data_IF_829267163228
#
_entry.id   IF_829267163228
#
_cell.length_a   1.000
_cell.length_b   1.000
_cell.length_c   1.000
_cell.angle_alpha   90.00
_cell.angle_beta   90.00
_cell.angle_gamma   90.00
#
_symmetry.space_group_name_H-M   'P 1'
#
loop_
_entity.id
_entity.type
_entity.pdbx_description
1 polymer ?
#
# COMPACT_ATOMS: atom_id res chain seq x y z
N UNK A 1 -11.41 19.14 -12.57
CA UNK A 1 -10.76 17.57 -12.14
C UNK A 1 -11.89 16.92 -11.63
N UNK A 2 -12.03 15.33 -12.06
CA UNK A 2 -13.36 14.78 -11.38
C UNK A 2 -12.90 14.72 -10.17
N UNK A 3 -14.48 14.90 -9.86
CA UNK A 3 -14.45 13.99 -8.68
C UNK A 3 -14.83 12.57 -7.92
N UNK A 4 -14.69 11.95 -8.92
CA UNK A 4 -14.52 10.44 -9.03
C UNK A 4 -13.04 10.14 -9.13
N UNK A 5 -12.87 9.05 -9.14
CA UNK A 5 -11.60 8.18 -8.89
C UNK A 5 -12.24 6.45 -9.55
N UNK A 6 -11.30 6.05 -10.61
CA UNK A 6 -11.34 4.67 -11.12
C UNK A 6 -11.14 3.60 -10.02
N UNK A 7 -11.77 2.57 -9.81
CA UNK A 7 -10.99 1.20 -8.91
C UNK A 7 -11.34 0.20 -9.97
N UNK A 8 -10.66 -0.72 -9.74
CA UNK A 8 -11.01 -2.08 -10.27
C UNK A 8 -12.13 -3.22 -10.11
N UNK A 9 -12.96 -3.31 -10.83
CA UNK A 9 -14.11 -4.55 -10.49
C UNK A 9 -13.88 -5.74 -10.03
N UNK A 10 -12.97 -5.87 -10.48
CA UNK A 10 -12.05 -7.56 -9.28
C UNK A 10 -11.92 -7.08 -8.22
N UNK A 11 -11.79 -6.37 -7.88
CA UNK A 11 -11.49 -5.87 -6.21
C UNK A 11 -12.34 -6.57 -5.43
N UNK A 12 -13.82 -5.91 -6.09
CA UNK A 12 -15.23 -6.35 -5.12
C UNK A 12 -15.52 -7.82 -4.98
N UNK A 13 -15.54 -8.20 -3.86
CA UNK A 13 -16.24 -9.24 -3.55
C UNK A 13 -17.84 -9.26 -3.33
N UNK A 14 -18.34 -10.48 -4.21
CA UNK A 14 -19.80 -10.61 -3.71
C UNK A 14 -20.22 -10.84 -2.57
N UNK A 15 -20.84 -10.51 -2.07
CA UNK A 15 -21.85 -10.61 -0.64
C UNK A 15 -21.15 -10.22 0.73
N UNK A 16 -20.42 -8.87 0.35
CA UNK A 16 -19.94 -7.68 1.17
C UNK A 16 -20.32 -6.63 1.15
N UNK A 17 -20.38 -5.88 2.18
CA UNK A 17 -20.84 -4.19 2.02
C UNK A 17 -19.09 -3.70 1.96
N UNK A 18 -19.22 -2.92 1.13
CA UNK A 18 -17.96 -2.27 0.03
C UNK A 18 -17.72 -0.87 1.29
N UNK A 19 -18.92 -0.04 1.51
CA UNK A 19 -18.79 0.69 2.36
C UNK A 19 -18.68 2.25 1.62
N UNK A 20 -18.51 2.64 1.01
CA UNK A 20 -18.68 3.30 -0.24
C UNK A 20 -19.66 3.09 -1.92
N UNK A 21 -20.21 3.99 -2.24
CA UNK A 21 -21.21 4.37 -3.31
C UNK A 21 -20.02 3.85 -4.71
N UNK A 22 -20.79 3.15 -5.25
CA UNK A 22 -20.41 2.42 -6.59
C UNK A 22 -20.83 3.00 -7.97
N UNK A 23 -20.21 3.22 -9.17
CA UNK A 23 -20.59 4.47 -10.02
C UNK A 23 -19.91 3.69 -11.67
N UNK A 24 -20.81 3.87 -12.15
CA UNK A 24 -20.72 3.65 -13.44
C UNK A 24 -20.48 4.65 -14.08
N UNK A 25 -18.99 4.79 -15.39
CA UNK A 25 -19.12 5.94 -16.08
C UNK A 25 -20.12 5.36 -17.44
N UNK A 26 -21.00 6.27 -18.06
CA UNK A 26 -21.72 5.99 -19.03
C UNK A 26 -21.98 7.16 -20.07
N UNK A 27 -20.86 6.62 -21.21
CA UNK A 27 -21.09 7.62 -22.15
C UNK A 27 -21.93 7.15 -23.39
N UNK A 28 -22.49 9.22 -23.24
CA UNK A 28 -23.59 9.41 -24.40
C UNK A 28 -23.80 10.44 -25.11
N UNK A 29 -22.72 9.91 -26.66
CA UNK A 29 -22.56 11.00 -27.55
C UNK A 29 -20.84 11.44 -26.78
N UNK A 30 -21.02 13.29 -26.82
CA UNK A 30 -20.38 14.07 -26.10
C UNK A 30 -20.23 13.69 -24.33
N UNK A 31 -21.33 13.14 -24.16
CA UNK A 31 -21.54 13.68 -22.32
C UNK A 31 -20.83 12.39 -22.19
N UNK A 32 -20.75 12.69 -20.87
CA UNK A 32 -19.85 11.44 -19.78
C UNK A 32 -20.81 11.96 -18.28
N UNK A 33 -21.20 10.77 -17.88
CA UNK A 33 -22.41 10.63 -16.56
C UNK A 33 -21.90 9.76 -15.57
N UNK A 34 -22.01 9.74 -14.74
CA UNK A 34 -21.75 8.78 -13.11
C UNK A 34 -23.28 8.43 -13.00
N UNK A 35 -23.08 7.21 -13.01
CA UNK A 35 -24.55 6.59 -12.65
C UNK A 35 -24.38 5.41 -11.24
N UNK A 36 -25.29 5.96 -10.54
CA UNK A 36 -24.56 4.84 -8.93
C UNK A 36 -25.12 4.08 -9.38
N UNK A 37 -24.65 2.49 -9.63
CA UNK A 37 -24.43 1.12 -9.61
C UNK A 37 -24.87 0.31 -8.46
N UNK A 38 -24.45 0.64 -7.04
CA UNK A 38 -24.51 0.23 -6.15
C UNK A 38 -24.09 1.28 -4.66
N UNK A 39 -24.89 0.93 -3.83
CA UNK A 39 -24.63 2.15 -2.53
C UNK A 39 -23.82 0.94 -1.49
N UNK A 40 -23.34 1.85 -1.26
CA UNK A 40 -21.82 1.23 0.06
C UNK A 40 -22.75 0.98 1.12
N UNK A 41 -23.89 1.24 1.56
CA UNK A 41 -24.50 0.54 2.67
C UNK A 41 -24.85 -0.70 2.74
N UNK A 42 -25.37 -0.90 1.29
CA UNK A 42 -26.16 -2.28 0.40
C UNK A 42 -24.53 -3.16 0.47
N UNK A 43 -25.41 -4.11 0.75
CA UNK A 43 -24.76 -6.23 0.40
C UNK A 43 -24.61 -5.52 -1.33
N UNK A 44 -23.11 -5.64 -1.70
CA UNK A 44 -22.96 -5.99 -3.43
C UNK A 44 -23.14 -7.10 -3.61
N UNK A 45 -24.24 -8.05 -4.00
CA UNK A 45 -24.84 -8.88 -4.67
C UNK A 45 -24.01 -9.69 -5.38
N UNK A 46 -24.08 -11.14 -5.45
CA UNK A 46 -23.37 -11.67 -6.29
C UNK A 46 -23.38 -11.33 -8.03
N UNK A 47 -25.41 -11.44 -8.02
CA UNK A 47 -26.03 -10.91 -9.09
C UNK A 47 -25.04 -9.85 -9.80
N UNK A 48 -24.72 -8.41 -9.03
CA UNK A 48 -24.25 -7.34 -9.46
C UNK A 48 -22.92 -7.61 -9.98
N UNK A 49 -21.91 -8.49 -9.61
CA UNK A 49 -20.83 -9.09 -9.99
C UNK A 49 -20.76 -9.58 -11.28
N UNK A 50 -21.93 -10.94 -11.11
CA UNK A 50 -21.99 -11.39 -12.75
C UNK A 50 -22.22 -10.50 -13.75
N UNK A 51 -22.93 -9.21 -13.26
CA UNK A 51 -23.62 -8.32 -14.20
C UNK A 51 -22.40 -7.51 -15.09
N UNK A 52 -21.29 -7.21 -13.68
CA UNK A 52 -19.85 -7.09 -14.46
C UNK A 52 -18.92 -7.53 -15.56
N UNK A 53 -19.05 -8.92 -15.42
CA UNK A 53 -18.44 -9.79 -15.90
C UNK A 53 -19.14 -10.07 -17.02
N UNK A 54 -20.20 -10.27 -17.07
CA UNK A 54 -20.99 -10.57 -18.62
C UNK A 54 -21.14 -9.59 -19.51
N UNK A 55 -20.84 -8.33 -18.82
CA UNK A 55 -20.42 -6.73 -19.71
C UNK A 55 -19.37 -6.27 -19.84
N UNK A 56 -18.51 -7.11 -19.19
CA UNK A 56 -16.91 -6.90 -19.51
C UNK A 56 -16.31 -5.74 -19.01
N UNK A 57 -16.97 -4.81 -17.95
CA UNK A 57 -16.86 -3.85 -17.22
C UNK A 57 -15.94 -4.07 -16.46
N UNK A 58 -14.99 -3.72 -16.30
CA UNK A 58 -13.29 -3.69 -15.63
C UNK A 58 -13.06 -2.82 -14.74
N UNK A 59 -13.81 -1.62 -15.11
CA UNK A 59 -14.20 -0.48 -14.17
C UNK A 59 -15.12 0.06 -13.47
N UNK A 60 -15.10 1.06 -12.17
CA UNK A 60 -15.96 1.08 -11.28
C UNK A 60 -15.35 1.90 -11.08
N UNK A 61 -16.72 3.62 -10.34
CA UNK A 61 -15.86 4.92 -9.60
C UNK A 61 -16.57 4.94 -8.37
N UNK A 62 -16.01 5.52 -7.37
CA UNK A 62 -16.39 5.82 -6.39
C UNK A 62 -15.56 7.45 -5.99
N UNK A 63 -16.41 8.05 -5.64
CA UNK A 63 -16.44 9.34 -4.93
C UNK A 63 -15.10 9.65 -4.32
N UNK A 64 -13.96 10.65 -4.42
CA UNK A 64 -12.77 10.80 -4.12
C UNK A 64 -12.94 10.47 -2.49
N UNK A 65 -13.60 11.33 -1.76
CA UNK A 65 -13.85 11.72 -0.40
C UNK A 65 -14.34 10.17 -0.26
N UNK A 66 -15.02 9.06 -0.70
CA UNK A 66 -14.60 7.74 -0.11
C UNK A 66 -13.17 6.84 -0.43
N UNK A 67 -12.48 7.92 -0.58
CA UNK A 67 -11.07 6.30 -1.38
C UNK A 67 -11.24 5.94 -0.29
N UNK A 68 -10.80 6.92 1.03
CA UNK A 68 -10.15 5.81 2.36
C UNK A 68 -11.11 4.69 2.89
N UNK A 69 -12.26 4.38 2.78
CA UNK A 69 -13.36 3.79 3.20
C UNK A 69 -13.08 2.60 2.23
N UNK A 70 -12.65 2.81 0.81
CA UNK A 70 -12.40 1.72 -0.20
C UNK A 70 -11.59 1.06 0.19
N UNK A 71 -10.11 1.75 0.70
CA UNK A 71 -8.97 0.93 0.78
C UNK A 71 -9.01 0.22 2.47
N UNK A 72 -9.48 0.72 3.42
CA UNK A 72 -10.42 -0.04 4.56
C UNK A 72 -10.78 -0.96 4.22
N UNK A 73 -12.01 -1.22 2.98
CA UNK A 73 -12.45 -2.32 2.57
C UNK A 73 -11.41 -3.45 2.01
N UNK A 74 -10.24 -2.80 1.41
CA UNK A 74 -9.03 -3.46 0.72
C UNK A 74 -8.54 -4.19 1.43
N UNK A 75 -8.05 -3.55 2.34
CA UNK A 75 -7.34 -4.29 3.86
C UNK A 75 -7.90 -5.42 4.57
N UNK A 76 -9.62 -5.08 4.81
CA UNK A 76 -10.02 -6.06 5.65
C UNK A 76 -10.44 -7.29 4.79
N UNK A 77 -10.64 -7.42 3.23
CA UNK A 77 -10.83 -8.19 2.75
C UNK A 77 -9.46 -8.95 1.75
N UNK A 78 -8.66 -8.28 2.51
CA UNK A 78 -7.20 -9.18 1.88
C UNK A 78 -7.00 -10.36 1.68
N UNK A 79 -7.29 -11.27 2.62
CA UNK A 79 -6.78 -12.67 2.48
C UNK A 79 -8.32 -13.50 1.90
N UNK A 80 -9.62 -12.49 1.59
CA UNK A 80 -10.61 -13.15 0.34
C UNK A 80 -10.03 -12.88 -1.11
N UNK A 81 -9.30 -11.62 -1.08
CA UNK A 81 -9.09 -11.13 -2.56
C UNK A 81 -7.86 -12.05 -3.10
N UNK A 82 -7.20 -12.52 -1.97
CA UNK A 82 -5.81 -13.30 -2.54
C UNK A 82 -6.20 -14.77 -2.85
N UNK A 83 -7.01 -15.08 -1.71
CA UNK A 83 -7.52 -16.45 -2.18
C UNK A 83 -8.60 -16.95 -3.38
N UNK A 84 -8.89 -15.97 -4.01
CA UNK A 84 -10.16 -15.49 -5.55
C UNK A 84 -9.00 -16.83 -6.11
N UNK A 85 -9.98 -17.61 -6.67
CA UNK A 85 -8.91 -18.27 -7.56
C UNK A 85 -9.72 -17.59 -9.32
N UNK A 86 -10.52 -17.30 -9.06
CA UNK A 86 -10.92 -16.52 -10.38
C UNK A 86 -10.19 -14.93 -10.85
N UNK A 87 -9.39 -14.33 -9.96
CA UNK A 87 -8.35 -13.52 -9.99
C UNK A 87 -7.39 -13.93 -10.82
N UNK A 88 -6.85 -13.45 -11.77
CA UNK A 88 -5.22 -13.60 -12.21
C UNK A 88 -4.06 -13.18 -11.16
N UNK A 89 -3.03 -13.78 -10.87
CA UNK A 89 -1.75 -13.23 -10.22
C UNK A 89 -1.58 -11.86 -10.39
N UNK A 90 -1.80 -11.40 -11.56
CA UNK A 90 -1.37 -9.84 -12.01
C UNK A 90 -2.69 -9.11 -11.48
N UNK A 91 -3.91 -9.37 -11.56
CA UNK A 91 -4.94 -8.65 -10.85
C UNK A 91 -4.83 -8.84 -9.57
N UNK A 92 -4.26 -9.87 -8.62
CA UNK A 92 -4.33 -9.97 -6.93
C UNK A 92 -3.25 -8.82 -6.98
N UNK A 93 -2.03 -8.94 -7.50
CA UNK A 93 -0.49 -8.25 -7.31
C UNK A 93 -0.72 -6.69 -7.56
N UNK A 94 -2.03 -6.26 -8.63
CA UNK A 94 -2.12 -4.69 -8.74
C UNK A 94 -3.47 -4.83 -7.72
N UNK A 95 -4.13 -4.90 -6.90
CA UNK A 95 -5.23 -4.67 -6.02
C UNK A 95 -4.04 -4.93 -4.29
N UNK A 96 -3.41 -5.72 -4.34
CA UNK A 96 -2.63 -5.69 -3.03
C UNK A 96 -1.14 -4.72 -2.85
N UNK A 97 -0.42 -4.15 -4.53
CA UNK A 97 0.01 -3.11 -4.20
C UNK A 97 -0.75 -1.60 -4.18
N UNK A 98 -1.82 -1.42 -4.75
CA UNK A 98 -3.25 -0.24 -4.22
C UNK A 98 -2.79 -0.11 -3.29
N UNK A 99 -3.34 -0.98 -2.78
CA UNK A 99 -3.82 -0.99 -0.63
C UNK A 99 -2.63 -0.49 -0.27
N UNK A 100 -1.43 -1.00 -0.52
CA UNK A 100 -0.13 -1.53 0.51
C UNK A 100 0.70 0.42 0.13
N UNK A 101 0.47 1.03 -1.22
CA UNK A 101 0.76 1.92 -1.57
C UNK A 101 -0.58 3.23 -0.55
N UNK A 102 -1.43 3.20 -0.81
CA UNK A 102 -2.44 3.94 0.23
C UNK A 102 -2.53 3.58 1.71
N UNK A 103 -2.58 2.79 2.36
CA UNK A 103 -1.58 2.40 3.64
C UNK A 103 -0.05 3.13 4.00
N UNK A 104 0.58 3.06 3.18
CA UNK A 104 2.09 3.51 3.19
C UNK A 104 1.56 5.46 2.90
N UNK A 105 0.64 6.13 2.41
CA UNK A 105 0.34 7.44 1.98
C UNK A 105 -0.37 7.72 3.39
N UNK A 106 -1.68 7.13 3.68
CA UNK A 106 -2.06 6.93 5.04
C UNK A 106 -1.26 7.60 6.15
N UNK A 107 -0.15 6.53 7.14
CA UNK A 107 0.87 6.86 7.61
C UNK A 107 1.20 7.62 7.00
N UNK A 108 2.05 8.07 6.33
CA UNK A 108 3.00 9.59 6.12
C UNK A 108 1.71 11.06 6.02
N UNK A 109 0.76 10.68 6.40
CA UNK A 109 -0.18 11.40 6.23
C UNK A 109 -0.14 12.02 7.88
N UNK A 110 -0.55 10.73 8.74
CA UNK A 110 -0.72 11.10 10.28
C UNK A 110 -0.49 9.57 10.76
N UNK A 111 0.67 9.01 11.05
CA UNK A 111 1.00 8.10 11.71
C UNK A 111 0.30 8.03 12.80
N UNK A 112 0.03 8.51 13.90
CA UNK A 112 -1.10 8.36 15.18
C UNK A 112 -2.42 8.01 15.20
N UNK A 113 -2.66 7.60 13.89
CA UNK A 113 -4.40 7.79 13.31
C UNK A 113 -3.90 6.12 13.55
N UNK A 114 -3.76 5.14 13.91
CA UNK A 114 -3.26 4.06 13.74
C UNK A 114 -3.26 3.38 12.27
N UNK A 115 -2.72 4.02 11.25
CA UNK A 115 -1.20 3.63 10.13
C UNK A 115 -0.58 2.54 10.74
N UNK A 116 0.18 2.80 11.69
CA UNK A 116 1.09 2.09 11.76
C UNK A 116 0.56 0.73 12.14
N UNK A 117 -0.22 0.43 12.93
CA UNK A 117 -0.76 -1.10 13.17
C UNK A 117 -1.93 -1.64 11.82
N UNK A 118 -2.29 -1.04 10.94
CA UNK A 118 -2.81 -1.67 10.02
C UNK A 118 -1.47 -1.50 8.99
N UNK A 119 -0.60 -1.00 9.06
CA UNK A 119 0.98 -1.38 8.14
C UNK A 119 1.08 -2.36 9.08
N UNK A 120 1.36 -3.37 9.70
CA UNK A 120 1.83 -4.47 9.95
C UNK A 120 0.97 -5.23 9.77
N UNK A 121 -0.23 -5.36 9.88
CA UNK A 121 -1.29 -6.01 9.84
C UNK A 121 -1.31 -6.29 8.58
N UNK A 122 -1.13 -5.31 7.51
CA UNK A 122 -0.77 -5.80 6.17
C UNK A 122 0.30 -6.21 5.64
N UNK A 123 1.28 -5.98 6.15
CA UNK A 123 2.51 -6.18 5.72
C UNK A 123 2.89 -8.01 6.56
N UNK A 124 1.97 -8.80 7.14
CA UNK A 124 2.06 -10.12 7.74
C UNK A 124 0.74 -10.69 6.60
N UNK A 125 -0.05 -9.98 6.38
CA UNK A 125 -0.77 -10.32 5.10
C UNK A 125 -0.21 -10.58 3.66
N UNK A 126 0.68 -9.99 3.36
CA UNK A 126 1.42 -9.41 2.45
C UNK A 126 2.71 -10.44 2.48
N UNK A 127 3.52 -11.04 3.40
CA UNK A 127 4.21 -12.18 3.26
C UNK A 127 3.73 -13.37 3.08
N UNK A 128 2.32 -13.71 3.80
CA UNK A 128 1.75 -14.93 3.59
C UNK A 128 1.44 -15.14 2.12
N UNK A 129 0.80 -14.01 1.41
CA UNK A 129 0.56 -14.03 -0.03
C UNK A 129 2.18 -14.64 -0.57
N UNK A 130 2.98 -13.80 -0.41
CA UNK A 130 4.09 -13.88 -0.93
C UNK A 130 4.69 -15.59 -1.13
N UNK A 131 4.50 -16.22 0.01
CA UNK A 131 5.00 -17.05 0.58
C UNK A 131 4.25 -18.43 -0.17
N UNK A 132 3.34 -18.15 -0.07
CA UNK A 132 1.91 -19.27 -0.72
C UNK A 132 2.18 -19.17 -2.19
N UNK A 133 2.23 -18.30 -2.80
CA UNK A 133 2.25 -18.21 -4.31
C UNK A 133 3.71 -17.35 -5.06
N UNK A 134 4.13 -18.31 -5.90
CA UNK A 134 5.63 -17.89 -6.13
C UNK A 134 5.37 -16.86 -7.80
N UNK A 135 4.24 -16.94 -8.42
CA UNK A 135 3.68 -16.17 -8.85
C UNK A 135 3.38 -14.90 -8.91
N UNK A 136 2.57 -14.76 -7.20
CA UNK A 136 2.74 -13.20 -7.04
C UNK A 136 4.03 -12.55 -6.96
N UNK A 137 4.87 -13.28 -6.00
CA UNK A 137 6.24 -13.21 -6.26
C UNK A 137 6.89 -11.89 -7.32
N UNK A 138 6.55 -12.80 -8.67
CA UNK A 138 7.26 -12.40 -9.69
C UNK A 138 6.46 -11.05 -10.39
N UNK A 139 5.07 -11.28 -10.13
CA UNK A 139 4.20 -10.07 -10.62
C UNK A 139 4.29 -8.53 -9.80
N UNK A 140 4.73 -8.95 -8.25
CA UNK A 140 5.09 -7.94 -7.11
C UNK A 140 6.63 -7.36 -7.87
N UNK A 141 7.12 -8.04 -8.50
CA UNK A 141 8.52 -7.75 -9.04
C UNK A 141 8.24 -6.26 -10.24
N UNK A 142 7.45 -7.28 -11.63
CA UNK A 142 6.83 -6.85 -12.53
C UNK A 142 6.84 -5.17 -12.14
N UNK A 143 5.86 -5.12 -10.94
CA UNK A 143 5.13 -3.40 -10.72
C UNK A 143 6.29 -2.79 -10.10
N UNK A 144 7.30 -3.26 -9.05
CA UNK A 144 8.49 -2.49 -8.75
C UNK A 144 9.20 -2.15 -9.11
N UNK A 145 9.24 -2.54 -10.66
CA UNK A 145 10.21 -1.80 -11.68
C UNK A 145 10.04 -0.75 -12.29
N UNK A 146 8.55 -0.49 -12.74
CA UNK A 146 7.68 0.42 -13.22
C UNK A 146 7.54 1.71 -12.45
N UNK A 147 7.41 1.97 -11.32
CA UNK A 147 6.56 2.75 -10.61
C UNK A 147 7.67 3.74 -9.62
N UNK A 148 8.34 4.85 -9.61
CA UNK A 148 9.51 5.62 -8.45
C UNK A 148 8.34 6.75 -8.40
N UNK A 149 7.63 6.52 -6.94
CA UNK A 149 7.27 7.81 -6.10
C UNK A 149 7.27 7.26 -4.90
N UNK A 150 7.48 8.08 -3.61
CA UNK A 150 7.68 8.39 -2.32
C UNK A 150 7.11 7.30 -1.81
N UNK A 151 5.79 7.13 -2.49
CA UNK A 151 4.62 6.31 -1.61
C UNK A 151 5.03 4.69 -1.90
N UNK A 152 5.29 4.50 -3.11
CA UNK A 152 5.50 3.27 -3.94
C UNK A 152 6.73 2.63 -3.62
N UNK A 153 7.75 3.52 -3.31
CA UNK A 153 9.04 3.39 -2.86
C UNK A 153 8.95 2.05 -2.00
N UNK A 154 8.67 2.19 -0.68
CA UNK A 154 8.25 1.59 0.62
C UNK A 154 7.58 0.39 0.00
N UNK A 155 6.66 0.25 -0.15
CA UNK A 155 6.19 -0.91 -0.91
C UNK A 155 7.06 -2.18 -2.14
N UNK A 156 7.56 -1.23 -3.31
CA UNK A 156 8.57 -2.05 -3.58
C UNK A 156 9.77 -1.98 -3.36
N UNK A 157 10.30 -2.13 -2.38
CA UNK A 157 11.43 -2.30 -1.56
C UNK A 157 11.11 -3.45 -0.71
N UNK A 158 9.95 -2.94 0.50
CA UNK A 158 9.13 -4.40 0.85
C UNK A 158 9.13 -5.50 0.28
N UNK A 159 8.41 -5.78 -1.17
CA UNK A 159 7.75 -6.74 -1.79
C UNK A 159 9.52 -7.31 -2.55
N UNK A 160 10.20 -6.58 -2.76
CA UNK A 160 11.80 -7.36 -3.44
C UNK A 160 12.14 -7.56 -2.05
N UNK A 161 12.60 -7.30 -1.09
CA UNK A 161 13.27 -6.96 0.24
C UNK A 161 12.47 -8.91 0.67
N UNK A 162 11.35 -8.74 1.00
CA UNK A 162 10.68 -9.96 1.20
C UNK A 162 11.31 -11.28 0.47
N UNK A 163 10.76 -11.10 -0.84
CA UNK A 163 11.46 -12.17 -1.52
C UNK A 163 12.97 -12.36 -1.52
N UNK A 164 14.12 -11.72 -1.38
CA UNK A 164 15.22 -11.65 -1.32
C UNK A 164 15.62 -12.47 0.19
N UNK A 165 14.61 -12.20 1.34
CA UNK A 165 14.89 -12.81 2.88
C UNK A 165 14.34 -14.22 2.32
N UNK A 166 13.25 -14.41 1.94
CA UNK A 166 12.75 -15.73 1.62
C UNK A 166 13.35 -16.60 1.38
N UNK A 167 14.66 -15.91 -0.40
CA UNK A 167 14.69 -17.15 -0.74
C UNK A 167 16.25 -17.20 -0.20
N UNK A 168 16.91 -16.89 0.91
CA UNK A 168 17.52 -16.79 1.17
C UNK A 168 17.54 -18.11 2.18
N UNK A 169 16.61 -18.11 2.96
CA UNK A 169 15.87 -19.04 4.18
C UNK A 169 15.68 -18.46 5.15
N UNK A 170 15.18 -17.13 5.29
CA UNK A 170 14.63 -16.51 6.35
C UNK A 170 13.21 -16.69 6.99
N UNK A 171 13.40 -16.96 8.18
CA UNK A 171 11.81 -17.93 8.37
C UNK A 171 10.52 -16.92 8.58
N UNK A 172 9.70 -17.70 8.27
CA UNK A 172 8.32 -16.56 8.08
C UNK A 172 7.99 -15.89 9.15
N UNK A 173 8.31 -16.10 10.33
CA UNK A 173 7.81 -14.89 12.05
C UNK A 173 8.86 -14.01 11.51
N UNK A 174 10.16 -13.89 11.70
CA UNK A 174 11.09 -12.76 10.78
C UNK A 174 11.12 -12.04 9.63
N UNK A 175 10.64 -12.96 8.88
CA UNK A 175 9.59 -11.97 7.35
C UNK A 175 8.97 -11.04 7.69
N UNK A 176 7.80 -11.13 8.75
CA UNK A 176 7.10 -10.68 8.81
C UNK A 176 7.33 -9.63 9.54
N UNK A 177 8.37 -9.32 10.62
CA UNK A 177 8.63 -8.47 11.03
C UNK A 177 10.10 -7.77 10.24
N UNK A 178 10.43 -8.24 9.54
CA UNK A 178 10.80 -7.49 8.11
C UNK A 178 10.96 -6.55 7.14
N UNK A 179 9.34 -7.28 6.65
CA UNK A 179 8.23 -6.80 5.79
C UNK A 179 7.72 -5.20 6.19
N UNK A 180 7.05 -5.74 7.74
CA UNK A 180 6.64 -4.32 8.34
C UNK A 180 7.81 -3.44 8.48
N UNK A 181 8.78 -3.52 9.27
CA UNK A 181 10.54 -2.86 9.08
C UNK A 181 10.38 -1.90 7.60
N UNK A 182 10.42 -3.02 6.65
CA UNK A 182 10.84 -2.21 5.54
C UNK A 182 9.63 -1.42 5.23
N UNK A 183 8.59 -1.50 5.32
CA UNK A 183 6.83 -0.42 5.21
C UNK A 183 7.26 0.64 5.57
N UNK A 184 7.68 0.97 7.39
CA UNK A 184 7.59 1.63 7.96
C UNK A 184 9.02 2.72 7.87
N UNK A 185 10.34 2.04 7.36
CA UNK A 185 11.45 2.70 7.63
C UNK A 185 11.46 3.71 6.99
N UNK A 186 11.06 4.65 6.45
CA UNK A 186 10.78 6.01 6.19
C UNK A 186 10.01 6.98 6.53
N UNK A 187 9.01 6.45 7.46
CA UNK A 187 8.03 7.21 8.82
C UNK A 187 8.53 8.41 8.61
N UNK A 188 9.55 8.51 9.77
CA UNK A 188 10.69 9.79 10.00
C UNK A 188 10.64 10.67 9.27
N UNK A 189 10.36 10.26 7.74
CA UNK A 189 10.02 11.55 6.90
C UNK A 189 8.92 12.51 6.87
N UNK A 190 8.19 11.91 7.86
CA UNK A 190 6.59 12.93 8.39
C UNK A 190 7.22 14.18 9.14
N UNK A 191 8.15 13.79 9.69
CA UNK A 191 8.90 14.92 10.88
C UNK A 191 9.67 16.27 10.04
N UNK A 192 10.16 15.63 8.46
CA UNK A 192 10.64 16.73 7.66
C UNK A 192 9.60 17.77 7.00
N UNK A 193 10.26 18.71 7.01
CA UNK A 193 9.19 20.11 5.65
C UNK A 193 9.01 19.47 4.39
N UNK A 194 7.73 19.47 4.36
CA UNK A 194 7.74 19.35 2.84
C UNK A 194 7.92 20.56 1.67
N UNK A 195 8.55 20.96 2.22
CA UNK A 195 9.47 22.07 1.34
C UNK A 195 10.36 21.44 1.10
N UNK A 196 11.37 20.91 1.52
CA UNK A 196 12.61 20.23 1.96
C UNK A 196 12.44 18.78 0.77
N UNK A 197 11.47 18.34 1.07
CA UNK A 197 10.80 16.76 0.54
C UNK A 197 10.90 16.74 -0.92
N UNK A 198 9.96 17.95 -1.47
CA UNK A 198 9.31 17.98 -2.54
C UNK A 198 10.32 18.78 -3.50
N UNK A 199 11.76 19.19 -2.53
CA UNK A 199 12.18 20.49 -3.89
C UNK A 199 12.67 20.26 -4.90
N UNK A 200 12.34 21.06 -6.00
CA UNK A 200 12.51 20.80 -7.39
C UNK A 200 14.06 21.08 -7.57
N UNK A 201 15.08 19.95 -7.74
CA UNK A 201 16.20 20.99 -7.59
C UNK A 201 17.46 19.93 -6.64
N UNK A 202 18.60 20.43 -6.86
CA UNK A 202 19.66 19.73 -5.44
C UNK A 202 19.06 20.63 -4.27
N UNK A 203 19.58 19.51 -3.29
CA UNK A 203 19.03 20.18 -1.70
C UNK A 203 20.48 20.57 -1.64
N UNK A 204 20.40 21.92 -0.08
CA UNK A 204 21.46 22.11 -0.11
C UNK A 204 22.38 21.32 1.16
N UNK A 205 23.86 21.76 1.51
CA UNK A 205 23.81 20.68 2.64
C UNK A 205 22.93 20.84 3.91
N UNK A 206 22.43 21.88 3.98
CA UNK A 206 21.85 22.06 5.55
C UNK A 206 20.36 21.19 5.41
N UNK A 207 19.71 21.04 4.23
CA UNK A 207 18.61 20.51 4.18
C UNK A 207 18.97 19.52 3.81
N UNK A 208 19.97 18.05 3.25
CA UNK A 208 20.44 16.90 3.44
C UNK A 208 20.72 16.62 4.44
N UNK A 209 21.37 17.19 5.47
CA UNK A 209 21.38 17.42 7.08
C UNK A 209 20.31 17.09 7.84
N UNK A 210 19.13 17.92 7.18
CA UNK A 210 18.10 17.47 8.18
C UNK A 210 17.14 16.27 7.50
N UNK A 211 17.58 16.39 6.01
CA UNK A 211 16.88 14.89 5.71
C UNK A 211 17.80 13.45 6.08
N UNK A 212 18.52 13.71 6.31
CA UNK A 212 19.70 12.78 7.14
C UNK A 212 19.17 11.98 8.66
N UNK A 213 18.09 13.28 9.51
CA UNK A 213 17.78 13.16 10.44
C UNK A 213 16.49 12.09 10.60
N UNK A 214 15.60 11.30 9.13
CA UNK A 214 14.98 10.43 9.09
C UNK A 214 14.63 9.20 9.69
N UNK A 215 15.65 8.57 9.90
CA UNK A 215 15.63 7.48 10.94
C UNK A 215 15.61 7.49 12.56
N UNK A 216 16.01 8.32 12.86
CA UNK A 216 15.99 9.42 14.05
C UNK A 216 14.74 9.35 14.66
N UNK A 217 14.05 10.06 14.04
CA UNK A 217 12.88 10.58 13.65
C UNK A 217 11.93 9.58 13.47
N UNK A 218 12.26 8.45 12.38
CA UNK A 218 11.33 6.99 12.58
C UNK A 218 11.71 6.37 14.15
N UNK A 219 12.55 6.53 14.70
CA UNK A 219 11.96 5.85 15.89
C UNK A 219 11.34 6.92 16.82
N UNK A 220 11.69 7.87 16.83
CA UNK A 220 10.41 8.54 17.82
C UNK A 220 9.15 8.79 17.35
N UNK A 221 8.45 8.39 16.08
CA UNK A 221 7.53 7.97 15.64
C UNK A 221 6.92 6.71 16.12
N UNK A 222 8.14 6.06 16.17
CA UNK A 222 7.85 4.28 16.66
C UNK A 222 7.24 4.41 18.29
N UNK A 223 8.40 4.92 19.03
CA UNK A 223 7.95 5.23 20.19
C UNK A 223 6.94 5.90 20.52
N UNK A 224 6.10 7.11 20.48
CA UNK A 224 4.44 7.91 20.41
C UNK A 224 3.91 7.01 19.87
N UNK A 225 4.00 5.54 19.03
CA UNK A 225 2.50 5.13 18.66
C UNK A 225 2.96 4.11 19.28
N UNK A 226 3.72 3.40 20.31
CA UNK A 226 3.75 2.14 21.06
C UNK A 226 4.89 1.25 20.08
N UNK A 227 5.18 1.13 18.71
CA UNK A 227 5.35 0.26 18.66
C UNK A 227 6.81 -0.66 18.94
N UNK A 228 6.82 -1.45 19.48
CA UNK A 228 7.92 -2.21 20.32
C UNK A 228 8.57 -3.37 19.60
N UNK A 229 8.32 -3.83 18.09
CA UNK A 229 8.88 -4.65 17.61
C UNK A 229 10.29 -4.12 17.37
N UNK A 230 11.42 -5.08 17.19
CA UNK A 230 12.70 -5.14 17.52
C UNK A 230 13.40 -4.58 15.80
N UNK A 231 12.84 -5.66 15.19
CA UNK A 231 13.01 -5.54 13.23
C UNK A 231 12.49 -4.18 12.87
N UNK A 232 11.41 -3.92 13.08
CA UNK A 232 10.99 -2.60 12.63
C UNK A 232 12.06 -1.09 13.04
N UNK A 233 12.48 -1.57 14.25
CA UNK A 233 13.44 -0.42 15.13
C UNK A 233 14.27 -0.81 14.53
N UNK A 234 15.35 -1.45 13.94
CA UNK A 234 16.43 -1.91 13.29
C UNK A 234 16.59 -1.34 12.00
N UNK A 235 15.35 -1.48 11.23
CA UNK A 235 15.55 -1.28 9.75
C UNK A 235 15.34 0.21 9.77
N UNK A 236 14.35 1.07 10.38
CA UNK A 236 14.08 1.97 10.14
C UNK A 236 15.41 2.78 10.86
N UNK A 237 16.16 2.67 11.98
CA UNK A 237 17.50 3.70 12.20
C UNK A 237 18.69 2.96 11.12
N UNK A 238 18.79 1.52 10.63
CA UNK A 238 20.29 1.58 10.07
C UNK A 238 19.75 1.18 8.60
N UNK A 239 18.40 1.60 7.90
CA UNK A 239 18.76 1.78 6.22
C UNK A 239 19.15 2.47 5.69
N UNK A 240 20.08 3.40 6.18
CA UNK A 240 21.65 4.23 5.38
C UNK A 240 22.50 4.17 5.68
N UNK A 241 22.95 2.77 6.98
CA UNK A 241 23.94 2.81 7.07
C UNK A 241 24.84 1.55 6.09
N UNK A 242 26.16 1.88 5.90
CA UNK A 242 26.92 1.04 5.79
C UNK A 242 27.97 0.23 6.14
N UNK A 243 28.57 -0.95 5.34
CA UNK A 243 29.41 -1.78 6.62
C UNK A 243 30.73 -1.16 6.99
N UNK A 244 30.84 -0.61 6.36
CA UNK A 244 31.90 0.53 6.57
C UNK A 244 32.36 1.36 7.56
N UNK A 245 30.61 1.95 7.70
CA UNK A 245 30.65 3.27 9.12
C UNK A 245 30.53 4.21 8.61
N UNK A 246 30.20 4.44 7.36
CA UNK A 246 30.63 5.57 6.07
C UNK A 246 28.68 6.20 6.07
N UNK A 247 27.79 5.34 6.67
CA UNK A 247 26.42 5.47 6.55
C UNK A 247 26.05 6.64 7.36
N UNK A 248 24.92 6.61 7.39
CA UNK A 248 24.11 7.05 8.87
C UNK A 248 22.67 6.31 9.38
N UNK A 249 22.89 6.95 10.62
CA UNK A 249 22.94 8.36 11.62
C UNK A 249 24.00 7.76 12.12
N UNK A 250 24.79 6.59 12.61
CA UNK A 250 25.79 5.70 13.30
C UNK A 250 26.13 6.22 14.81
#
# INVERSE_FOLDING_TARGET
MSDYIPIDSSSLKADTKIGCDLYLLVKTGTDSRYILYCRGDTVFENSKREMLLEKNISRLFINKDDQQKYYEYLENNFQNIISDTRLSPDEKTKIVHSAATNLVRDLFNDPRSGSIERTKTFAYNMVDYVIKDTSAAESLLKIAVHEYYTYTHSVNVAAVGTLFAKNIGVKEDDLKGFCSGILLHDVGKTRISTDILNKKGKLTKEEFEEIKKHPEYGIEVLDETGSEFKEERIITIQHHENDDGSGYPN
#
